data_IF_286922990978
#
_entry.id   IF_286922990978
#
_cell.length_a   1.000
_cell.length_b   1.000
_cell.length_c   1.000
_cell.angle_alpha   90.00
_cell.angle_beta   90.00
_cell.angle_gamma   90.00
#
_symmetry.space_group_name_H-M   'P 1'
#
loop_
_entity.id
_entity.type
_entity.pdbx_description
1 polymer ?
#
# COMPACT_ATOMS: atom_id res chain seq x y z
N UNK A 1 36.97 23.23 -47.30
CA UNK A 1 36.91 22.22 -46.75
C UNK A 1 37.13 22.16 -45.20
N UNK A 2 35.98 22.03 -44.34
CA UNK A 2 35.52 21.76 -42.63
C UNK A 2 34.57 22.04 -42.17
N UNK A 3 33.70 20.89 -42.28
CA UNK A 3 32.94 20.71 -41.47
C UNK A 3 33.17 20.43 -40.25
N UNK A 4 32.79 21.68 -39.31
CA UNK A 4 32.76 20.96 -38.03
C UNK A 4 31.51 21.24 -37.46
N UNK A 5 29.91 20.64 -37.38
CA UNK A 5 29.78 19.61 -36.08
C UNK A 5 28.85 20.86 -35.57
N UNK A 6 27.55 20.18 -35.91
CA UNK A 6 26.30 20.59 -34.87
C UNK A 6 26.43 20.62 -33.61
N UNK A 7 25.93 21.90 -32.70
CA UNK A 7 26.03 21.54 -31.56
C UNK A 7 24.66 20.86 -31.72
N UNK A 8 23.94 19.89 -31.49
CA UNK A 8 23.13 19.08 -30.59
C UNK A 8 23.48 19.35 -29.47
N UNK A 9 23.29 20.14 -28.38
CA UNK A 9 22.88 19.68 -26.85
C UNK A 9 21.86 18.50 -26.61
N UNK A 10 22.12 17.31 -26.70
CA UNK A 10 21.29 16.18 -26.67
C UNK A 10 21.27 16.24 -25.34
N UNK A 11 20.25 16.86 -24.64
CA UNK A 11 19.38 16.91 -23.49
C UNK A 11 19.39 15.60 -23.12
N UNK A 12 20.46 14.75 -22.75
CA UNK A 12 20.32 13.38 -22.24
C UNK A 12 19.57 13.68 -20.81
N UNK A 13 17.93 13.56 -21.37
CA UNK A 13 17.71 13.62 -20.09
C UNK A 13 17.47 11.81 -19.54
N UNK A 14 18.34 11.80 -18.49
CA UNK A 14 18.62 10.86 -17.75
C UNK A 14 17.39 9.74 -17.40
N UNK A 15 16.59 9.09 -18.34
CA UNK A 15 15.74 8.52 -17.99
C UNK A 15 15.27 6.94 -17.03
N UNK A 16 16.58 7.30 -16.23
CA UNK A 16 16.94 6.42 -15.32
C UNK A 16 16.69 6.70 -14.12
N UNK A 17 16.17 8.56 -13.74
CA UNK A 17 15.52 8.85 -12.73
C UNK A 17 14.30 8.91 -13.04
N UNK A 18 13.64 8.08 -14.10
CA UNK A 18 12.33 8.01 -13.57
C UNK A 18 11.88 6.48 -12.74
N UNK A 19 11.55 7.53 -11.25
CA UNK A 19 10.71 6.82 -10.71
C UNK A 19 9.88 5.91 -10.90
N UNK A 20 10.87 4.02 -10.90
CA UNK A 20 10.03 3.29 -11.73
C UNK A 20 8.25 3.14 -11.36
N UNK A 21 7.23 3.64 -12.17
CA UNK A 21 6.33 3.66 -11.96
C UNK A 21 5.75 2.47 -11.17
N UNK A 22 5.27 2.30 -10.50
CA UNK A 22 5.07 1.53 -9.08
C UNK A 22 4.03 0.14 -10.29
N UNK A 23 4.40 -0.60 -10.64
CA UNK A 23 3.79 -1.46 -11.68
C UNK A 23 2.70 -1.63 -11.24
N UNK A 24 1.46 -1.31 -12.16
CA UNK A 24 -0.19 -1.58 -11.93
C UNK A 24 -0.43 -3.05 -11.22
N UNK A 25 0.89 -3.94 -11.12
CA UNK A 25 0.53 -5.38 -10.73
C UNK A 25 1.25 -5.35 -9.26
N UNK A 26 1.88 -4.43 -8.73
CA UNK A 26 2.45 -4.10 -7.23
C UNK A 26 1.86 -3.20 -6.81
N UNK A 27 0.88 -2.36 -7.20
CA UNK A 27 -0.20 -1.14 -6.56
C UNK A 27 -1.08 -2.46 -6.48
N UNK A 28 -1.82 -3.62 -7.30
CA UNK A 28 -2.78 -4.06 -7.00
C UNK A 28 -2.22 -5.76 -5.83
N UNK A 29 -1.08 -5.89 -5.86
CA UNK A 29 -0.59 -6.91 -4.77
C UNK A 29 -0.71 -6.09 -3.52
N UNK A 30 -0.28 -4.78 -3.41
CA UNK A 30 0.00 -3.89 -2.28
C UNK A 30 -1.54 -3.59 -1.55
N UNK A 31 -2.40 -3.04 -2.51
CA UNK A 31 -3.82 -3.47 -2.21
C UNK A 31 -4.54 -4.34 -1.06
N UNK A 32 -4.16 -5.53 -2.03
CA UNK A 32 -4.48 -7.00 -1.96
C UNK A 32 -3.93 -7.19 -0.31
N UNK A 33 -2.46 -7.17 -0.30
CA UNK A 33 -2.38 -7.43 1.06
C UNK A 33 -2.28 -6.13 1.77
N UNK A 34 -2.66 -4.79 1.88
CA UNK A 34 -3.22 -4.13 2.94
C UNK A 34 -5.00 -4.31 3.64
N UNK A 35 -5.20 -4.67 2.45
CA UNK A 35 -6.50 -5.85 2.91
C UNK A 35 -6.83 -6.65 3.76
N UNK A 36 -5.75 -7.49 3.34
CA UNK A 36 -5.09 -8.84 4.55
C UNK A 36 -5.15 -7.91 5.77
N UNK A 37 -3.86 -7.10 5.59
CA UNK A 37 -3.30 -6.60 6.98
C UNK A 37 -4.41 -5.98 7.75
N UNK A 38 -5.24 -5.02 7.41
CA UNK A 38 -6.51 -4.37 7.32
C UNK A 38 -7.47 -5.16 8.46
N UNK A 39 -7.86 -6.89 7.90
CA UNK A 39 -8.60 -7.43 8.45
C UNK A 39 -7.84 -8.06 9.60
N UNK A 40 -6.56 -8.73 9.72
CA UNK A 40 -5.48 -8.82 10.90
C UNK A 40 -5.95 -7.91 12.08
N UNK A 41 -5.59 -6.90 11.64
CA UNK A 41 -5.58 -5.63 12.81
C UNK A 41 -6.84 -5.19 13.29
N UNK A 42 -7.88 -5.17 12.57
CA UNK A 42 -9.36 -5.26 13.52
C UNK A 42 -9.67 -6.56 13.92
N UNK A 43 -9.29 -7.70 13.52
CA UNK A 43 -9.01 -9.19 14.38
C UNK A 43 -8.61 -9.29 15.51
N UNK A 44 -6.87 -8.62 15.50
CA UNK A 44 -6.67 -7.99 16.71
C UNK A 44 -7.24 -7.30 17.56
N UNK A 45 -7.89 -6.38 17.67
CA UNK A 45 -8.81 -5.07 18.22
C UNK A 45 -9.80 -6.08 18.38
N UNK A 46 -10.46 -6.88 18.10
CA UNK A 46 -11.48 -7.55 18.68
C UNK A 46 -11.82 -8.60 19.49
N UNK A 47 -10.56 -9.29 19.77
CA UNK A 47 -10.06 -10.27 20.35
C UNK A 47 -9.86 -9.60 21.64
N UNK A 48 -9.25 -8.69 22.05
CA UNK A 48 -9.33 -7.48 22.99
C UNK A 48 -10.65 -6.96 23.07
N UNK A 49 -11.36 -6.88 22.30
CA UNK A 49 -12.74 -6.40 23.08
C UNK A 49 -13.61 -7.51 23.33
N UNK A 50 -13.22 -9.12 23.40
CA UNK A 50 -14.05 -9.69 23.80
C UNK A 50 -15.03 -10.28 22.82
N UNK A 51 -15.10 -10.21 21.59
CA UNK A 51 -16.04 -10.16 20.65
C UNK A 51 -15.37 -11.42 19.61
N UNK A 52 -15.15 -12.70 19.84
CA UNK A 52 -14.37 -13.45 18.92
C UNK A 52 -15.21 -14.10 17.76
N UNK A 53 -16.01 -13.72 16.70
CA UNK A 53 -16.23 -13.89 15.39
C UNK A 53 -16.09 -13.19 14.73
N UNK A 54 -14.79 -13.70 13.17
CA UNK A 54 -14.37 -12.91 12.48
C UNK A 54 -15.67 -12.82 11.59
N UNK A 55 -16.63 -13.90 11.70
CA UNK A 55 -17.81 -14.20 10.38
C UNK A 55 -18.83 -12.73 10.74
N UNK A 56 -19.23 -11.79 11.78
CA UNK A 56 -19.89 -11.26 12.18
C UNK A 56 -19.11 -9.84 11.76
N UNK A 57 -18.29 -9.80 11.54
CA UNK A 57 -17.04 -8.49 11.11
C UNK A 57 -17.98 -7.92 9.46
N UNK A 58 -17.33 -8.93 8.61
CA UNK A 58 -18.18 -8.59 7.62
C UNK A 58 -19.38 -8.42 7.19
N UNK A 59 -20.55 -8.36 8.49
CA UNK A 59 -21.39 -8.04 8.33
C UNK A 59 -21.59 -6.75 8.41
N UNK A 60 -21.02 -6.07 9.30
CA UNK A 60 -20.79 -5.08 9.72
C UNK A 60 -20.47 -3.58 8.75
N UNK A 61 -21.05 -2.88 7.81
CA UNK A 61 -20.90 -1.75 7.33
C UNK A 61 -19.34 -1.41 7.54
N UNK A 62 -19.26 -0.42 8.35
CA UNK A 62 -17.86 -0.32 8.71
C UNK A 62 -16.71 -0.65 8.86
N UNK A 63 -17.02 -2.09 8.98
CA UNK A 63 -15.79 -2.64 8.45
C UNK A 63 -15.38 -3.59 6.98
N UNK A 64 -16.56 -3.13 6.02
CA UNK A 64 -16.31 -3.03 4.42
C UNK A 64 -15.64 -1.54 4.43
N UNK A 65 -15.85 -0.73 4.34
CA UNK A 65 -16.01 0.37 3.99
C UNK A 65 -14.39 0.85 5.11
N UNK A 66 -14.10 0.24 5.83
CA UNK A 66 -12.87 0.04 5.99
C UNK A 66 -11.59 -0.59 5.67
N UNK A 67 -11.63 -1.62 5.40
CA UNK A 67 -11.37 -2.73 3.67
C UNK A 67 -11.22 -2.10 2.54
N UNK A 68 -12.34 -1.11 2.57
CA UNK A 68 -12.39 0.12 1.13
C UNK A 68 -10.83 1.02 1.05
N UNK A 69 -10.79 1.43 2.45
CA UNK A 69 -9.93 2.63 2.75
C UNK A 69 -8.54 1.78 2.40
N UNK A 70 -8.53 0.90 3.47
CA UNK A 70 -6.82 0.19 3.32
C UNK A 70 -6.76 -0.53 1.87
N UNK A 71 -8.16 -0.52 1.26
CA UNK A 71 -7.35 -1.02 -0.51
C UNK A 71 -6.83 0.35 -1.12
N UNK A 72 -7.79 1.29 -1.41
CA UNK A 72 -7.26 2.40 -1.56
C UNK A 72 -5.59 3.31 -1.15
N UNK A 73 -5.45 3.20 0.25
CA UNK A 73 -4.58 3.79 0.75
C UNK A 73 -3.51 2.54 -0.03
N UNK A 74 -3.02 1.19 0.32
CA UNK A 74 -2.73 0.40 -0.17
C UNK A 74 -1.85 0.38 -1.75
N UNK A 75 -3.51 1.11 -2.95
CA UNK A 75 -3.10 0.95 -4.03
C UNK A 75 -2.40 2.62 -4.20
N UNK A 76 -2.79 3.56 -3.46
CA UNK A 76 -1.75 4.87 -3.56
C UNK A 76 -0.60 5.14 -3.00
N UNK A 77 -0.54 4.33 -1.69
CA UNK A 77 0.41 5.21 -0.69
C UNK A 77 1.30 3.33 -1.05
N UNK A 78 0.95 2.64 -0.95
CA UNK A 78 1.82 1.43 -1.96
C UNK A 78 2.56 0.72 -0.30
N UNK A 79 4.10 0.51 -0.64
CA UNK A 79 4.52 -0.07 0.66
C UNK A 79 4.66 0.74 2.12
N UNK A 80 4.79 1.86 1.83
CA UNK A 80 4.67 2.88 3.14
C UNK A 80 3.67 2.65 4.38
N UNK A 81 2.44 2.39 3.65
CA UNK A 81 0.85 1.74 4.34
C UNK A 81 0.97 0.98 4.63
N UNK A 82 1.86 -0.14 4.24
CA UNK A 82 1.92 -1.84 4.63
C UNK A 82 3.00 -1.63 5.71
N UNK A 83 4.20 -0.79 5.79
CA UNK A 83 4.44 -1.15 6.82
C UNK A 83 3.99 -0.32 8.02
N UNK A 84 3.29 1.00 8.26
CA UNK A 84 2.66 1.56 8.97
C UNK A 84 1.34 0.55 9.53
N UNK A 85 0.60 -0.33 9.12
CA UNK A 85 -0.11 -1.45 9.29
C UNK A 85 0.26 -2.32 9.86
N UNK A 86 2.02 -2.55 9.73
CA UNK A 86 2.55 -3.84 10.06
C UNK A 86 3.00 -3.82 11.91
N UNK A 87 3.29 -2.00 11.92
CA UNK A 87 3.73 -1.30 12.77
C UNK A 87 2.46 -1.33 14.33
N UNK A 88 1.03 -1.03 13.58
CA UNK A 88 0.30 -1.26 14.33
C UNK A 88 -0.28 -2.36 15.09
N UNK A 89 -0.42 -3.25 13.58
CA UNK A 89 -0.35 -4.71 14.68
C UNK A 89 0.41 -5.15 15.40
N UNK A 90 1.55 -4.70 15.36
CA UNK A 90 2.45 -5.06 15.98
C UNK A 90 2.21 -4.52 17.70
N UNK A 91 1.55 -3.48 17.76
CA UNK A 91 1.78 -2.31 18.80
C UNK A 91 0.39 -2.66 19.58
N UNK A 92 -0.41 -3.43 19.10
CA UNK A 92 -1.66 -4.47 19.15
C UNK A 92 -0.84 -5.25 19.73
N UNK A 93 -0.22 -6.12 19.48
CA UNK A 93 0.24 -7.53 20.01
C UNK A 93 0.79 -7.95 21.12
N UNK A 94 1.36 -6.38 21.38
CA UNK A 94 2.31 -6.36 22.84
C UNK A 94 1.47 -5.64 24.00
N UNK A 95 0.36 -5.45 24.49
CA UNK A 95 -0.17 -4.65 25.02
C UNK A 95 -1.62 -5.78 25.28
#
# INVERSE_FOLDING_TARGET
MASRKGNHSELKIDENSLVAETSIFSRFLNALYAILLGTVLVQVFYFFTGSGSVILLFNNAFFLAFLGVCSILGWIVGDNFIVWLKEEIGNWKFW
#
